data_IF_214329427794
#
_entry.id   IF_214329427794
#
_cell.length_a   1.000
_cell.length_b   1.000
_cell.length_c   1.000
_cell.angle_alpha   90.00
_cell.angle_beta   90.00
_cell.angle_gamma   90.00
#
_symmetry.space_group_name_H-M   'P 1'
#
loop_
_entity.id
_entity.type
_entity.pdbx_description
1 polymer ?
#
# COMPACT_ATOMS: atom_id res chain seq x y z
N UNK A 1 5.42 -4.38 -33.44
CA UNK A 1 4.76 -5.77 -32.24
C UNK A 1 5.35 -4.51 -31.07
N UNK A 2 4.35 -5.09 -29.82
CA UNK A 2 4.33 -4.31 -28.59
C UNK A 2 5.42 -4.63 -27.79
N UNK A 3 6.36 -3.87 -26.90
CA UNK A 3 6.91 -4.55 -25.91
C UNK A 3 6.03 -4.57 -25.02
N UNK A 4 6.36 -5.75 -23.57
CA UNK A 4 5.68 -5.93 -22.57
C UNK A 4 6.51 -6.08 -21.40
N UNK A 5 6.12 -5.22 -20.23
CA UNK A 5 6.91 -5.44 -18.77
C UNK A 5 6.00 -5.66 -17.99
N UNK A 6 6.38 -6.54 -17.01
CA UNK A 6 5.66 -6.29 -15.59
C UNK A 6 6.65 -5.12 -14.70
N UNK A 7 5.44 -4.58 -14.04
CA UNK A 7 6.06 -3.51 -13.05
C UNK A 7 5.52 -3.69 -11.69
N UNK A 8 6.46 -3.37 -10.59
CA UNK A 8 5.15 -2.97 -9.23
C UNK A 8 5.83 -2.18 -9.03
N UNK A 9 4.13 -1.68 -8.54
CA UNK A 9 3.70 -0.35 -8.17
C UNK A 9 3.64 -0.19 -6.82
N UNK A 10 4.60 0.54 -6.29
CA UNK A 10 3.86 1.25 -5.09
C UNK A 10 3.76 2.30 -4.62
N UNK A 11 3.08 2.75 -3.68
CA UNK A 11 2.39 3.87 -3.24
C UNK A 11 0.77 4.01 -3.13
N UNK A 12 0.09 2.47 -4.14
CA UNK A 12 -1.24 2.30 -3.95
C UNK A 12 -1.88 2.10 -2.84
N UNK A 13 -3.05 3.18 -3.00
CA UNK A 13 -3.19 2.88 -1.27
C UNK A 13 -5.16 2.52 -1.60
N UNK A 14 -5.50 2.69 -2.82
CA UNK A 14 -7.09 2.60 -2.69
C UNK A 14 -7.28 1.98 -4.30
N UNK A 15 -9.02 2.22 -4.45
CA UNK A 15 -9.44 1.75 -5.85
C UNK A 15 -8.80 2.89 -6.65
N UNK A 16 -9.43 4.01 -6.31
CA UNK A 16 -9.29 5.25 -7.52
C UNK A 16 -7.99 5.45 -7.75
N UNK A 17 -6.51 5.23 -6.67
CA UNK A 17 -5.42 5.31 -7.11
C UNK A 17 -5.27 4.38 -8.33
N UNK A 18 -5.43 3.18 -8.91
CA UNK A 18 -5.58 2.64 -10.07
C UNK A 18 -6.10 2.98 -10.87
N UNK A 19 -7.56 3.97 -10.80
CA UNK A 19 -8.55 4.13 -11.94
C UNK A 19 -7.76 5.27 -12.37
N UNK A 20 -6.53 6.10 -11.78
CA UNK A 20 -5.95 7.31 -11.92
C UNK A 20 -5.09 6.89 -12.85
N UNK A 21 -3.78 6.19 -12.40
CA UNK A 21 -2.58 5.51 -12.84
C UNK A 21 -3.17 4.88 -14.44
N UNK A 22 -4.18 4.24 -14.25
CA UNK A 22 -4.80 3.50 -15.45
C UNK A 22 -5.30 4.71 -16.67
N UNK A 23 -5.50 5.76 -16.15
CA UNK A 23 -6.36 6.49 -17.31
C UNK A 23 -5.31 7.58 -17.55
N UNK A 24 -4.34 8.19 -16.78
CA UNK A 24 -2.73 8.93 -17.14
C UNK A 24 -1.87 8.39 -18.35
N UNK A 25 -1.96 6.84 -17.71
CA UNK A 25 -1.25 5.92 -18.58
C UNK A 25 -1.56 5.55 -19.86
N UNK A 26 -2.85 5.26 -20.09
CA UNK A 26 -3.69 5.11 -21.51
C UNK A 26 -3.34 6.54 -22.47
N UNK A 27 -3.17 7.78 -21.96
CA UNK A 27 -3.07 8.68 -22.72
C UNK A 27 -1.47 9.47 -23.38
N UNK A 28 -0.79 8.67 -22.37
CA UNK A 28 0.75 8.65 -22.87
C UNK A 28 1.10 7.77 -24.45
N UNK A 29 1.71 8.68 -25.24
CA UNK A 29 2.16 8.64 -27.09
C UNK A 29 2.66 7.19 -26.04
N UNK A 30 2.34 5.97 -27.39
CA UNK A 30 3.31 4.79 -27.62
C UNK A 30 2.18 3.47 -26.69
N UNK A 31 1.66 3.83 -25.36
CA UNK A 31 0.89 2.93 -24.48
C UNK A 31 -0.56 2.61 -25.56
N UNK A 32 -0.20 1.04 -25.69
CA UNK A 32 -1.06 0.20 -26.32
C UNK A 32 -1.96 -0.10 -25.30
N UNK A 33 -1.55 -0.94 -24.11
CA UNK A 33 -1.92 -0.74 -22.82
C UNK A 33 -1.46 -1.20 -21.48
N UNK A 34 -2.21 -0.54 -20.00
CA UNK A 34 -1.88 -0.76 -19.05
C UNK A 34 -2.75 -1.23 -18.13
N UNK A 35 -2.41 -1.92 -17.25
CA UNK A 35 -3.45 -2.46 -16.34
C UNK A 35 -3.30 -2.73 -14.83
N UNK A 36 -3.40 -2.47 -14.35
CA UNK A 36 -2.91 -2.68 -12.16
C UNK A 36 -3.72 -3.79 -11.90
N UNK A 37 -3.02 -4.20 -11.25
CA UNK A 37 -3.76 -5.28 -10.20
C UNK A 37 -3.72 -4.68 -8.75
N UNK A 38 -4.97 -4.53 -7.87
CA UNK A 38 -5.03 -3.75 -6.72
C UNK A 38 -4.27 -4.74 -5.38
N UNK A 39 -4.61 -6.09 -5.72
CA UNK A 39 -3.94 -7.39 -4.72
C UNK A 39 -2.52 -7.12 -4.88
N UNK A 40 -2.00 -7.78 -6.04
CA UNK A 40 -0.73 -7.96 -5.93
C UNK A 40 0.48 -6.82 -6.13
N UNK A 41 -0.22 -5.59 -6.80
CA UNK A 41 0.20 -4.21 -6.83
C UNK A 41 1.48 -4.23 -8.18
N UNK A 42 1.03 -5.28 -9.06
CA UNK A 42 1.87 -5.38 -10.55
C UNK A 42 0.55 -4.91 -11.04
N UNK A 43 1.70 -4.05 -11.99
CA UNK A 43 0.88 -3.29 -13.23
C UNK A 43 1.68 -4.17 -15.05
N UNK A 44 0.92 -4.31 -15.87
CA UNK A 44 1.09 -4.64 -17.03
C UNK A 44 1.25 -3.95 -17.68
N UNK A 45 2.51 -3.11 -18.36
CA UNK A 45 2.36 -2.03 -19.34
C UNK A 45 2.90 -2.95 -20.90
N UNK A 46 2.31 -2.34 -21.82
CA UNK A 46 2.34 -3.03 -23.25
C UNK A 46 2.60 -1.18 -24.11
N UNK A 47 3.65 -1.48 -24.62
CA UNK A 47 3.87 -0.26 -25.48
C UNK A 47 4.63 -0.30 -26.56
N UNK A 48 4.18 0.75 -28.01
CA UNK A 48 4.94 0.62 -29.07
C UNK A 48 6.69 0.96 -28.80
N UNK A 49 7.10 0.22 -28.90
CA UNK A 49 9.07 0.31 -29.07
C UNK A 49 9.27 1.51 -29.81
N UNK A 50 8.46 1.77 -31.22
CA UNK A 50 8.96 2.88 -32.02
C UNK A 50 8.54 3.92 -31.57
N UNK A 51 7.43 4.07 -30.36
CA UNK A 51 7.09 5.71 -30.03
C UNK A 51 7.60 6.24 -28.68
N UNK A 52 7.86 5.22 -27.99
CA UNK A 52 7.73 5.18 -26.62
C UNK A 52 8.94 4.44 -25.70
N UNK A 53 9.74 4.92 -24.61
CA UNK A 53 10.95 4.18 -24.12
C UNK A 53 10.23 4.07 -22.81
N UNK A 54 10.44 2.85 -22.28
CA UNK A 54 9.92 2.43 -20.96
C UNK A 54 10.40 3.26 -20.33
N UNK A 55 12.03 3.98 -20.19
CA UNK A 55 12.32 5.53 -19.13
C UNK A 55 11.36 6.53 -19.04
N UNK A 56 10.70 6.79 -19.92
CA UNK A 56 9.86 7.38 -20.00
C UNK A 56 8.76 7.66 -19.45
N UNK A 57 8.33 6.20 -19.80
CA UNK A 57 6.95 6.06 -19.18
C UNK A 57 7.31 5.46 -17.70
N UNK A 58 8.09 5.49 -17.49
CA UNK A 58 8.55 5.29 -15.72
C UNK A 58 8.15 6.50 -15.33
N UNK A 59 8.96 7.33 -15.68
CA UNK A 59 8.86 8.98 -15.48
C UNK A 59 7.66 9.25 -15.29
N UNK A 60 6.62 9.24 -15.96
CA UNK A 60 5.28 9.12 -16.13
C UNK A 60 4.28 9.24 -15.18
N UNK A 61 4.45 7.74 -14.63
CA UNK A 61 4.45 7.37 -13.66
C UNK A 61 4.79 8.06 -12.18
N UNK A 62 5.84 8.71 -12.46
CA UNK A 62 6.45 8.71 -10.82
C UNK A 62 6.71 10.29 -11.19
N UNK A 63 5.60 11.44 -11.88
CA UNK A 63 5.20 12.41 -11.96
C UNK A 63 3.92 12.44 -10.89
N UNK A 64 3.28 11.37 -11.35
CA UNK A 64 1.90 11.46 -10.75
C UNK A 64 2.31 11.07 -9.22
N UNK A 65 3.27 10.63 -8.69
CA UNK A 65 3.78 10.74 -7.00
C UNK A 65 3.80 9.06 -6.73
N UNK A 66 4.15 8.17 -7.91
CA UNK A 66 3.59 6.55 -7.43
C UNK A 66 5.11 6.19 -7.95
N UNK A 67 5.85 5.04 -7.76
CA UNK A 67 7.27 4.32 -7.50
C UNK A 67 6.62 3.07 -8.67
N UNK A 68 7.17 3.05 -9.77
CA UNK A 68 7.37 2.29 -10.54
C UNK A 68 8.39 1.42 -11.02
N UNK A 69 8.40 -0.20 -10.71
CA UNK A 69 10.12 -0.85 -10.81
C UNK A 69 10.17 -2.07 -11.80
N UNK A 70 10.81 -2.24 -12.31
CA UNK A 70 10.72 -4.00 -12.95
C UNK A 70 10.48 -4.85 -11.98
N UNK A 71 9.52 -5.91 -12.48
CA UNK A 71 8.87 -6.80 -11.40
C UNK A 71 10.25 -7.89 -11.00
N UNK A 72 10.83 -8.15 -10.08
CA UNK A 72 11.30 -8.82 -9.40
C UNK A 72 10.49 -10.07 -8.40
N UNK A 73 10.69 -11.24 -8.82
CA UNK A 73 9.79 -12.27 -7.57
C UNK A 73 10.16 -11.57 -6.49
N UNK A 74 11.66 -11.68 -6.19
CA UNK A 74 12.02 -11.47 -5.21
C UNK A 74 11.98 -10.59 -3.95
N UNK A 75 11.59 -9.53 -4.95
CA UNK A 75 11.97 -8.16 -4.19
C UNK A 75 11.18 -7.38 -4.17
N UNK A 76 9.88 -8.43 -4.51
CA UNK A 76 8.45 -7.90 -4.64
C UNK A 76 8.15 -8.64 -3.44
N UNK A 77 7.93 -9.75 -3.07
CA UNK A 77 8.01 -10.34 -1.46
C UNK A 77 8.72 -9.55 -0.34
N UNK A 78 9.58 -9.40 -0.67
CA UNK A 78 10.46 -8.37 0.84
C UNK A 78 9.95 -6.93 0.45
N UNK A 79 9.31 -6.63 -0.30
CA UNK A 79 8.99 -5.11 0.00
C UNK A 79 7.26 -5.46 0.39
N UNK A 80 6.70 -6.23 0.15
CA UNK A 80 5.51 -6.94 0.81
C UNK A 80 5.70 -6.76 2.35
N UNK A 81 6.42 -8.06 2.75
CA UNK A 81 7.23 -8.41 3.98
C UNK A 81 7.43 -7.22 5.00
N UNK A 82 8.25 -6.33 4.07
CA UNK A 82 9.07 -4.75 4.71
C UNK A 82 7.21 -4.15 5.03
N UNK A 83 6.40 -3.81 4.14
CA UNK A 83 5.08 -2.77 4.36
C UNK A 83 4.51 -3.69 5.42
N UNK A 84 4.22 -4.69 5.17
CA UNK A 84 3.24 -5.68 6.72
C UNK A 84 4.02 -5.90 8.16
N UNK A 85 5.64 -5.26 7.69
CA UNK A 85 5.89 -5.38 9.61
C UNK A 85 5.90 -3.53 10.02
N UNK A 86 6.46 -2.73 9.18
CA UNK A 86 6.19 -1.46 8.91
C UNK A 86 4.61 -0.91 9.59
N UNK A 87 3.75 -1.56 9.40
CA UNK A 87 2.36 -0.82 9.64
C UNK A 87 2.16 -1.44 10.52
N UNK A 88 2.54 -3.09 11.31
CA UNK A 88 2.64 -4.05 12.84
C UNK A 88 3.34 -2.39 13.38
N UNK A 89 4.05 -2.24 13.24
CA UNK A 89 4.92 -1.14 14.39
C UNK A 89 3.92 -0.02 14.67
N UNK A 90 3.72 0.37 13.45
CA UNK A 90 3.23 1.91 13.51
C UNK A 90 1.40 1.53 14.29
N UNK A 91 1.24 0.62 14.18
CA UNK A 91 -0.23 0.16 14.88
C UNK A 91 -0.07 -0.51 16.21
N UNK A 92 0.94 -0.55 16.59
CA UNK A 92 1.48 -1.08 17.87
C UNK A 92 1.61 0.11 18.91
N UNK A 93 2.77 1.39 18.36
CA UNK A 93 2.45 2.45 18.50
C UNK A 93 0.98 3.25 18.99
N UNK A 94 0.56 3.22 18.15
CA UNK A 94 -0.57 3.43 18.32
C UNK A 94 -1.75 3.25 19.17
N UNK A 95 -1.88 1.89 19.23
CA UNK A 95 -2.55 0.90 20.22
C UNK A 95 -2.16 0.79 21.48
N UNK A 96 -0.63 1.34 21.69
CA UNK A 96 0.16 1.79 23.25
C UNK A 96 -0.69 2.99 23.22
N UNK A 97 -0.33 4.14 22.32
CA UNK A 97 -0.80 4.82 23.19
C UNK A 97 -2.21 6.15 22.97
N UNK A 98 -3.06 4.75 22.27
CA UNK A 98 -4.54 5.37 22.66
C UNK A 98 -4.95 4.20 23.96
N UNK A 99 -4.40 3.13 24.24
CA UNK A 99 -4.55 2.74 25.74
C UNK A 99 -4.12 3.24 26.97
N UNK A 100 -2.90 3.95 26.82
CA UNK A 100 -2.21 4.60 27.49
C UNK A 100 -3.21 6.29 27.94
N UNK A 101 -3.17 6.68 26.78
CA UNK A 101 -4.49 8.27 26.81
C UNK A 101 -5.47 7.99 27.44
N UNK A 102 -6.06 6.59 26.47
CA UNK A 102 -7.65 6.26 27.87
C UNK A 102 -8.05 6.32 28.96
N UNK A 103 -6.86 5.46 29.83
CA UNK A 103 -6.48 5.10 31.03
C UNK A 103 -5.81 6.40 31.35
N UNK A 104 -5.57 7.72 31.38
CA UNK A 104 -5.33 9.05 31.51
C UNK A 104 -6.34 9.82 31.49
N UNK A 105 -7.30 9.44 30.16
CA UNK A 105 -8.56 10.16 30.38
C UNK A 105 -9.58 9.70 31.28
N UNK A 106 -9.75 8.65 31.83
CA UNK A 106 -10.43 8.19 32.54
C UNK A 106 -10.89 8.80 33.49
N UNK A 107 -9.94 9.24 34.59
CA UNK A 107 -9.90 9.74 36.03
C UNK A 107 -10.99 11.36 35.75
N UNK A 108 -10.60 12.05 34.65
CA UNK A 108 -11.46 12.80 34.16
C UNK A 108 -12.17 12.86 33.70
N UNK A 109 -12.56 12.09 33.07
CA UNK A 109 -14.19 11.86 32.56
C UNK A 109 -15.32 11.83 33.38
N UNK A 110 -14.76 10.78 35.15
CA UNK A 110 -16.07 9.94 35.79
C UNK A 110 -16.03 11.08 37.01
N UNK A 111 -15.51 12.51 36.68
CA UNK A 111 -15.65 13.08 38.03
C UNK A 111 -15.45 12.58 39.72
N UNK A 112 -14.33 11.12 39.69
CA UNK A 112 -14.59 10.27 40.52
C UNK A 112 -13.25 10.77 41.47
N UNK A 113 -13.07 12.44 41.15
CA UNK A 113 -11.94 12.77 42.14
C UNK A 113 -12.41 14.25 41.65
N UNK A 114 -13.63 15.05 42.19
CA UNK A 114 -13.63 16.42 42.98
C UNK A 114 -13.02 17.28 43.55
N UNK A 115 -11.70 16.88 43.56
CA UNK A 115 -10.81 17.34 44.64
C UNK A 115 -9.49 17.65 44.19
N UNK A 116 -9.41 17.17 42.48
CA UNK A 116 -7.93 17.24 41.98
C UNK A 116 -7.71 18.82 42.09
N UNK A 117 -6.37 18.68 42.47
CA UNK A 117 -6.04 20.29 42.10
C UNK A 117 -5.24 20.49 40.90
N UNK A 118 -5.38 21.62 40.27
CA UNK A 118 -5.55 22.12 39.12
C UNK A 118 -3.74 21.85 38.70
N UNK A 119 -2.76 21.37 39.47
CA UNK A 119 -1.50 20.55 39.64
C UNK A 119 -1.43 19.36 38.45
N UNK A 120 -2.63 18.61 38.51
CA UNK A 120 -2.78 16.99 38.65
C UNK A 120 -3.04 17.01 37.28
N UNK A 121 -3.96 18.06 37.06
CA UNK A 121 -4.88 18.25 35.81
C UNK A 121 -4.05 18.89 34.51
N UNK A 122 -3.15 19.37 35.01
CA UNK A 122 -1.88 20.26 34.10
C UNK A 122 -0.90 19.12 33.81
N UNK A 123 -0.66 18.36 34.47
CA UNK A 123 0.61 16.82 34.84
C UNK A 123 -0.54 15.79 33.25
N UNK A 124 -1.41 15.41 33.72
CA UNK A 124 -2.41 14.90 32.56
C UNK A 124 -2.53 14.95 31.93
N UNK A 125 -2.61 16.43 31.52
CA UNK A 125 -2.50 17.09 29.90
C UNK A 125 -1.21 17.21 29.51
N UNK A 126 -0.39 17.25 29.92
CA UNK A 126 1.21 17.21 29.50
C UNK A 126 1.66 16.11 29.58
N UNK A 127 1.25 15.10 29.85
CA UNK A 127 1.33 13.68 30.05
C UNK A 127 0.89 13.24 28.69
N UNK A 128 -0.49 13.49 28.64
CA UNK A 128 -1.41 12.75 27.02
C UNK A 128 -0.99 13.55 26.12
N UNK A 129 -0.16 14.82 26.18
CA UNK A 129 0.09 15.94 25.00
C UNK A 129 1.71 14.32 24.61
N UNK A 130 2.69 13.96 25.91
CA UNK A 130 3.58 13.10 25.02
C UNK A 130 3.48 12.17 24.65
N UNK A 131 2.65 11.67 25.34
CA UNK A 131 1.91 9.62 24.58
C UNK A 131 1.32 10.44 23.37
N UNK A 132 0.47 11.18 23.09
CA UNK A 132 -0.13 11.27 21.93
C UNK A 132 0.92 11.89 20.39
N UNK A 133 2.30 12.48 20.86
CA UNK A 133 3.06 12.90 20.07
C UNK A 133 3.70 11.88 19.39
N UNK A 134 4.31 11.02 19.79
CA UNK A 134 4.93 9.87 18.78
C UNK A 134 3.80 9.04 17.99
N UNK A 135 2.15 8.99 18.52
CA UNK A 135 1.13 8.43 17.58
C UNK A 135 1.22 9.59 16.35
N UNK A 136 0.66 10.77 16.81
CA UNK A 136 0.54 11.60 15.88
C UNK A 136 1.49 11.84 14.50
N UNK A 137 3.14 11.74 15.08
CA UNK A 137 4.40 12.18 14.04
C UNK A 137 4.62 10.56 13.88
N UNK A 138 4.86 9.35 14.12
CA UNK A 138 4.68 8.27 13.94
C UNK A 138 3.66 7.67 13.26
N UNK A 139 3.33 7.38 13.86
CA UNK A 139 1.99 6.18 13.30
C UNK A 139 0.98 6.62 12.53
N UNK A 140 0.38 8.15 12.24
CA UNK A 140 -0.22 8.64 11.59
C UNK A 140 0.18 9.36 10.36
N UNK A 141 1.91 9.12 10.34
CA UNK A 141 3.07 9.66 9.06
C UNK A 141 2.26 9.24 7.39
N UNK A 142 1.95 7.90 7.15
CA UNK A 142 1.47 7.59 6.46
C UNK A 142 0.32 8.67 6.01
N UNK A 143 -0.74 8.60 6.61
CA UNK A 143 -2.19 9.59 6.33
C UNK A 143 -1.83 10.84 5.79
N UNK A 144 -0.45 11.99 6.77
CA UNK A 144 0.15 12.75 6.41
C UNK A 144 1.14 12.93 4.87
N UNK A 145 1.80 12.37 4.86
CA UNK A 145 2.16 11.74 3.42
C UNK A 145 1.64 11.85 2.02
N UNK A 146 0.25 10.98 2.16
CA UNK A 146 -0.47 10.84 1.61
C UNK A 146 -1.12 12.27 0.87
N UNK A 147 -1.66 12.65 1.69
CA UNK A 147 -2.12 14.01 1.74
C UNK A 147 -1.82 14.90 0.94
N UNK A 148 -0.48 15.23 2.04
CA UNK A 148 0.51 15.78 1.14
C UNK A 148 0.90 15.63 -0.46
N UNK A 149 0.80 14.39 -0.93
CA UNK A 149 0.67 14.04 -2.18
C UNK A 149 -0.67 14.26 -3.10
N UNK A 150 -1.63 13.81 -2.42
CA UNK A 150 -3.06 14.37 -2.75
C UNK A 150 -2.83 16.06 -3.18
N UNK A 151 -2.78 17.10 -2.11
CA UNK A 151 -2.75 18.08 -2.54
C UNK A 151 -1.81 18.34 -3.60
N UNK A 152 -0.49 17.85 -3.67
CA UNK A 152 0.49 18.09 -4.71
C UNK A 152 -0.19 17.75 -6.38
N UNK A 153 -0.56 16.62 -6.36
CA UNK A 153 -1.36 16.11 -7.27
C UNK A 153 -2.79 16.41 -7.98
N UNK A 154 -3.26 17.44 -6.60
CA UNK A 154 -4.73 17.93 -7.54
C UNK A 154 -5.84 16.59 -7.23
N UNK A 155 -5.37 15.72 -6.46
CA UNK A 155 -6.63 14.38 -6.22
C UNK A 155 -6.59 14.25 -5.13
N UNK A 156 -8.19 14.15 -4.71
CA UNK A 156 -8.94 14.34 -3.79
C UNK A 156 -8.34 12.65 -3.23
N UNK A 157 -7.74 11.55 -2.15
CA UNK A 157 -8.01 10.60 -1.54
C UNK A 157 -8.54 11.10 -0.38
N UNK A 158 -9.20 9.66 0.34
CA UNK A 158 -9.71 9.48 1.77
C UNK A 158 -8.78 9.53 3.22
N UNK A 159 -6.86 10.14 2.62
CA UNK A 159 -6.18 10.39 3.39
C UNK A 159 -5.96 11.53 3.47
N UNK A 160 -6.69 12.30 3.07
CA UNK A 160 -6.96 13.90 2.79
C UNK A 160 -7.60 14.22 4.15
N UNK A 161 -8.74 14.26 4.28
CA UNK A 161 -10.01 14.56 4.73
C UNK A 161 -9.32 14.07 7.15
N UNK A 162 -9.00 12.67 6.44
CA UNK A 162 -8.01 11.87 7.63
C UNK A 162 -7.04 12.74 8.21
N UNK A 163 -5.80 13.30 7.58
CA UNK A 163 -4.91 14.45 7.92
C UNK A 163 -5.56 15.56 8.61
N UNK A 164 -6.27 16.29 7.66
CA UNK A 164 -6.95 17.41 8.36
C UNK A 164 -7.47 17.14 9.52
N UNK A 165 -8.20 15.70 9.88
CA UNK A 165 -8.79 15.98 11.45
C UNK A 165 -8.03 15.73 12.57
N UNK A 166 -7.15 14.48 12.26
CA UNK A 166 -6.04 14.49 12.90
C UNK A 166 -5.23 15.67 13.36
N UNK A 167 -4.67 16.49 12.33
CA UNK A 167 -3.90 17.16 12.62
C UNK A 167 -4.52 18.38 13.15
N UNK A 168 -5.64 19.10 13.03
CA UNK A 168 -6.58 19.99 13.33
C UNK A 168 -6.82 19.69 15.02
N UNK A 169 -7.37 18.35 15.21
CA UNK A 169 -7.70 17.73 16.67
C UNK A 169 -6.14 17.77 17.67
N UNK A 170 -5.42 17.78 17.26
CA UNK A 170 -3.98 18.03 17.36
C UNK A 170 -3.73 19.03 18.17
N UNK A 171 -3.74 19.58 16.89
CA UNK A 171 -3.06 21.20 17.56
C UNK A 171 -3.71 21.74 18.19
N UNK A 172 -5.26 21.72 17.68
CA UNK A 172 -6.54 22.63 19.18
C UNK A 172 -5.80 21.97 20.67
N UNK A 173 -5.74 20.44 20.50
CA UNK A 173 -5.17 20.13 21.94
C UNK A 173 -4.03 20.59 22.85
N UNK A 174 -3.06 20.50 21.72
CA UNK A 174 -1.73 21.42 22.05
C UNK A 174 -2.02 22.53 22.53
N UNK A 175 -2.60 23.40 21.76
CA UNK A 175 -3.14 25.04 21.71
C UNK A 175 -3.81 25.09 23.18
N UNK A 176 -4.67 24.17 23.99
CA UNK A 176 -5.36 23.95 24.78
C UNK A 176 -4.74 24.08 25.55
N UNK A 177 -4.10 22.95 25.90
CA UNK A 177 -2.55 22.46 26.82
C UNK A 177 -1.78 23.81 27.43
N UNK A 178 -1.18 24.89 26.59
CA UNK A 178 -0.49 25.60 26.49
C UNK A 178 -1.19 26.95 26.81
N UNK A 179 -2.16 27.22 26.42
CA UNK A 179 -2.78 28.46 26.89
C UNK A 179 -3.54 28.20 28.25
N UNK A 180 -4.32 27.48 28.39
CA UNK A 180 -5.02 26.72 29.52
C UNK A 180 -6.99 27.06 28.54
N UNK A 181 -7.34 25.95 28.77
CA UNK A 181 -9.10 25.32 28.57
C UNK A 181 -8.93 24.42 29.20
N UNK A 182 -10.68 24.11 28.46
CA UNK A 182 -10.98 22.89 29.55
C UNK A 182 -11.10 21.89 28.69
N UNK A 183 -11.16 21.24 27.53
CA UNK A 183 -11.25 20.36 26.81
C UNK A 183 -9.91 20.16 25.91
N UNK A 184 -9.41 18.73 25.96
CA UNK A 184 -8.12 18.33 25.52
C UNK A 184 -8.88 16.86 24.64
N UNK A 185 -8.18 16.93 23.07
CA UNK A 185 -8.62 15.39 22.51
C UNK A 185 -7.76 14.62 21.88
N UNK A 186 -6.69 14.55 23.25
CA UNK A 186 -5.23 13.68 22.75
C UNK A 186 -5.48 12.23 22.69
N UNK A 187 -6.81 11.32 23.63
CA UNK A 187 -7.68 10.27 23.40
C UNK A 187 -8.32 10.37 22.47
N UNK A 188 -8.72 10.74 22.10
CA UNK A 188 -9.85 10.73 20.54
C UNK A 188 -8.67 10.83 19.26
N UNK A 189 -8.06 11.50 19.32
CA UNK A 189 -6.67 11.63 18.04
C UNK A 189 -6.30 10.13 17.88
N UNK A 190 -5.89 9.47 19.28
CA UNK A 190 -4.41 8.46 19.31
C UNK A 190 -5.54 7.28 18.90
N UNK A 191 -7.04 7.66 19.61
CA UNK A 191 -7.88 6.31 19.62
C UNK A 191 -8.45 5.98 17.59
N UNK A 192 -8.40 7.51 17.25
CA UNK A 192 -8.71 7.33 15.84
C UNK A 192 -7.74 7.16 14.97
N UNK A 193 -6.61 7.40 15.22
CA UNK A 193 -5.52 7.29 14.50
C UNK A 193 -5.20 5.72 14.89
N UNK A 194 -5.64 4.53 16.17
CA UNK A 194 -5.05 3.60 16.07
C UNK A 194 -6.27 2.68 15.35
N UNK A 195 -7.52 2.81 15.23
CA UNK A 195 -8.47 2.28 14.10
C UNK A 195 -8.65 2.61 12.55
N UNK A 196 -8.22 3.37 12.53
CA UNK A 196 -7.99 3.61 10.88
C UNK A 196 -6.51 2.92 10.67
N UNK A 197 -5.64 2.87 11.26
CA UNK A 197 -4.71 1.67 11.32
C UNK A 197 -4.73 0.66 11.30
N UNK A 198 -5.65 0.18 11.84
CA UNK A 198 -6.02 -1.08 12.48
C UNK A 198 -7.06 -1.21 10.88
N UNK A 199 -7.79 -1.13 10.59
CA UNK A 199 -7.78 -0.89 8.95
C UNK A 199 -7.52 -1.22 7.64
N UNK A 200 -6.56 -0.20 8.14
CA UNK A 200 -5.45 -0.30 6.93
C UNK A 200 -4.79 -1.77 7.05
N UNK A 201 -4.31 -2.23 8.10
CA UNK A 201 -3.53 -3.34 8.49
C UNK A 201 -4.37 -4.20 8.21
N UNK A 202 -5.70 -4.89 8.37
CA UNK A 202 -6.48 -5.38 7.77
C UNK A 202 -6.08 -6.10 6.56
N UNK A 203 -6.51 -4.83 5.71
CA UNK A 203 -6.33 -4.58 4.19
C UNK A 203 -4.94 -5.18 3.70
N UNK A 204 -3.89 -4.93 4.23
CA UNK A 204 -2.57 -5.01 4.24
C UNK A 204 -2.50 -6.75 4.32
N UNK A 205 -2.55 -7.21 5.39
CA UNK A 205 -2.87 -8.64 5.84
C UNK A 205 -3.82 -9.24 4.79
N UNK A 206 -4.89 -8.67 4.40
CA UNK A 206 -5.90 -9.16 2.82
C UNK A 206 -4.36 -9.70 1.77
N UNK A 207 -3.95 -8.80 1.74
CA UNK A 207 -3.37 -8.71 0.05
C UNK A 207 -2.19 -9.41 0.75
N UNK A 208 -1.66 -9.65 1.34
CA UNK A 208 -0.51 -10.35 1.75
C UNK A 208 -0.61 -11.82 1.59
N UNK A 209 -1.62 -11.95 2.13
CA UNK A 209 -1.65 -13.33 2.00
C UNK A 209 -2.70 -14.04 0.51
N UNK A 210 -3.39 -13.28 0.04
CA UNK A 210 -3.62 -13.36 -1.53
C UNK A 210 -2.71 -13.14 -2.37
N UNK A 211 -1.57 -12.47 -2.13
CA UNK A 211 -0.64 -12.52 -2.68
C UNK A 211 0.39 -13.24 -2.45
N UNK A 212 1.07 -14.31 -1.38
CA UNK A 212 1.24 -15.52 -1.27
C UNK A 212 0.89 -16.23 -1.70
N UNK A 213 -0.61 -16.91 -1.97
CA UNK A 213 -1.43 -17.89 -2.54
C UNK A 213 -1.40 -17.62 -4.54
N UNK A 214 -1.12 -16.42 -4.70
CA UNK A 214 -1.48 -16.23 -6.25
C UNK A 214 0.12 -16.57 -6.50
N UNK A 215 1.50 -16.18 -5.55
CA UNK A 215 2.70 -16.88 -6.01
C UNK A 215 2.32 -18.03 -6.28
N UNK A 216 2.05 -18.76 -5.27
CA UNK A 216 2.47 -20.10 -5.07
C UNK A 216 1.39 -20.60 -6.28
N UNK A 217 0.56 -20.10 -7.01
CA UNK A 217 0.17 -21.04 -7.96
C UNK A 217 0.86 -20.50 -9.26
N UNK A 218 1.62 -19.30 -9.35
CA UNK A 218 2.21 -19.03 -10.65
C UNK A 218 3.42 -20.01 -10.29
N UNK A 219 4.17 -20.01 -8.58
CA UNK A 219 5.46 -21.11 -8.93
C UNK A 219 4.97 -22.76 -9.25
N UNK A 220 3.47 -22.97 -9.68
CA UNK A 220 3.41 -24.33 -10.61
C UNK A 220 3.51 -24.00 -12.06
N UNK A 221 3.48 -22.81 -12.62
CA UNK A 221 3.72 -22.75 -13.79
C UNK A 221 5.34 -23.23 -13.98
N UNK A 222 5.75 -23.68 -15.05
CA UNK A 222 6.69 -24.35 -15.45
C UNK A 222 7.64 -23.25 -16.64
N UNK A 223 8.53 -22.86 -15.96
CA UNK A 223 9.33 -21.84 -17.08
C UNK A 223 9.67 -22.14 -18.27
N UNK A 224 9.74 -23.57 -18.40
CA UNK A 224 9.99 -23.79 -19.73
C UNK A 224 8.89 -25.10 -20.30
N UNK A 225 9.43 -25.18 -21.71
CA UNK A 225 8.49 -26.50 -22.02
C UNK A 225 9.23 -27.21 -23.00
N UNK A 226 9.15 -28.34 -23.82
CA UNK A 226 9.03 -28.97 -24.37
C UNK A 226 8.38 -28.89 -25.88
N UNK A 227 9.13 -28.15 -26.46
CA UNK A 227 8.20 -27.87 -27.88
C UNK A 227 9.11 -28.66 -29.03
N UNK A 228 7.97 -28.96 -29.51
CA UNK A 228 8.26 -30.12 -30.73
C UNK A 228 8.50 -29.81 -32.05
N UNK A 229 10.13 -29.50 -32.85
CA UNK A 229 10.14 -29.59 -34.27
C UNK A 229 10.13 -30.38 -35.08
N UNK A 230 10.01 -30.59 -35.95
CA UNK A 230 10.40 -31.69 -36.96
C UNK A 230 10.58 -32.83 -36.53
N UNK A 231 9.92 -33.72 -35.46
CA UNK A 231 10.23 -35.09 -34.59
C UNK A 231 11.40 -34.76 -33.43
N UNK A 232 11.92 -33.65 -33.36
CA UNK A 232 12.96 -33.47 -32.01
C UNK A 232 12.39 -32.24 -31.33
N UNK A 233 12.56 -32.42 -29.74
CA UNK A 233 11.96 -31.79 -28.72
C UNK A 233 13.13 -31.02 -28.10
N UNK A 234 12.73 -29.44 -28.40
CA UNK A 234 13.60 -28.66 -27.73
C UNK A 234 12.71 -28.02 -26.24
N UNK A 235 13.99 -28.08 -25.47
CA UNK A 235 13.66 -27.18 -24.14
C UNK A 235 13.59 -25.97 -24.31
N UNK A 236 12.21 -25.16 -24.48
CA UNK A 236 12.44 -23.46 -24.48
C UNK A 236 11.35 -23.16 -23.80
N UNK A 237 11.62 -21.66 -23.23
CA UNK A 237 11.12 -20.79 -22.38
C UNK A 237 9.38 -20.52 -22.68
N UNK A 238 8.41 -20.57 -21.59
CA UNK A 238 7.09 -20.55 -22.02
C UNK A 238 6.88 -19.24 -22.71
N UNK A 239 7.74 -17.61 -22.96
CA UNK A 239 7.21 -16.87 -23.33
C UNK A 239 7.88 -16.94 -25.18
N UNK A 240 8.50 -18.12 -25.42
CA UNK A 240 8.48 -18.12 -26.89
C UNK A 240 7.75 -19.29 -27.52
N UNK A 241 6.84 -19.61 -26.95
CA UNK A 241 6.03 -20.72 -27.28
C UNK A 241 4.41 -19.36 -28.37
N UNK A 242 4.40 -20.25 -29.41
CA UNK A 242 3.55 -19.36 -30.22
C UNK A 242 2.31 -20.38 -30.25
N UNK A 243 0.74 -19.69 -30.83
CA UNK A 243 0.12 -20.62 -31.22
C UNK A 243 0.39 -21.32 -32.25
N UNK A 244 -0.34 -22.59 -32.48
CA UNK A 244 0.04 -23.23 -33.71
C UNK A 244 1.22 -24.51 -32.95
N UNK A 245 2.16 -23.84 -31.83
CA UNK A 245 2.87 -24.42 -31.60
C UNK A 245 2.78 -26.04 -31.01
N UNK A 246 3.32 -27.43 -31.42
CA UNK A 246 3.08 -28.66 -30.66
C UNK A 246 3.88 -28.99 -29.64
N UNK A 247 3.15 -28.91 -28.05
CA UNK A 247 4.52 -28.73 -26.96
C UNK A 247 3.81 -30.21 -26.19
N UNK A 248 4.87 -30.97 -25.78
CA UNK A 248 4.98 -31.96 -25.33
C UNK A 248 4.99 -32.24 -23.96
N UNK A 249 4.25 -32.98 -23.23
CA UNK A 249 3.96 -32.86 -22.23
C UNK A 249 3.78 -34.59 -21.42
N UNK A 250 4.71 -35.05 -20.62
CA UNK A 250 4.88 -35.96 -20.07
C UNK A 250 3.92 -36.43 -18.75
N UNK A 251 3.53 -37.70 -18.76
CA UNK A 251 2.58 -37.77 -17.95
C UNK A 251 3.29 -37.35 -16.51
N UNK A 252 2.15 -36.90 -15.71
CA UNK A 252 2.93 -36.27 -14.36
C UNK A 252 3.24 -34.58 -14.05
N UNK A 253 3.41 -33.92 -15.43
CA UNK A 253 3.94 -32.55 -15.61
C UNK A 253 3.17 -31.81 -15.64
N UNK A 254 2.90 -30.55 -15.44
CA UNK A 254 2.32 -29.68 -15.31
C UNK A 254 2.17 -29.21 -17.03
N UNK A 255 0.54 -28.75 -17.61
CA UNK A 255 0.60 -28.12 -18.38
C UNK A 255 1.11 -26.92 -18.78
N UNK A 256 2.19 -26.42 -19.36
CA UNK A 256 3.21 -24.97 -19.28
C UNK A 256 2.26 -24.36 -20.09
N UNK A 257 1.21 -24.32 -21.29
CA UNK A 257 0.56 -23.37 -21.92
C UNK A 257 -1.17 -23.74 -22.21
N UNK A 258 -2.36 -23.13 -22.11
CA UNK A 258 -3.46 -24.05 -22.46
C UNK A 258 -3.25 -24.04 -23.92
N UNK A 259 -3.89 -25.09 -24.33
CA UNK A 259 -4.03 -25.76 -25.58
C UNK A 259 -5.00 -26.71 -25.84
N UNK A 260 -5.06 -27.31 -27.17
CA UNK A 260 -5.85 -28.57 -27.50
C UNK A 260 -5.13 -29.78 -27.25
N UNK A 261 -5.87 -30.77 -26.87
CA UNK A 261 -5.00 -32.00 -26.82
C UNK A 261 -4.77 -32.83 -28.35
N UNK A 262 -3.71 -33.17 -28.75
CA UNK A 262 -3.54 -33.67 -30.09
C UNK A 262 -3.23 -35.14 -30.07
#
# INVERSE_FOLDING_TARGET
GGEEAQLLIGCITCAACIWLLENHMKQQPGVLSFSVNHTTQRARLVWAKNEARLSDLLIAIHQLGYTARPYQADEAEQALKAEHRSMLIRLAVAGIGSFQSMMLAFPLYFELINDLSDQFILFFRWFSLLVATPVVLYSARPFFRNALRDISSRQFTMDLPVAIAIGIAYVASVWVTVVGGDEVYFESVCMFTFFLLLGRYVEVQARYRAGLTGNALAGFQPSVASLMRDGDTDIVPIHNIQPGDIVRVRPGETLPVDGEIV
#
